data_IF_163545843898
#
_entry.id   IF_163545843898
#
_cell.length_a   1.000
_cell.length_b   1.000
_cell.length_c   1.000
_cell.angle_alpha   90.00
_cell.angle_beta   90.00
_cell.angle_gamma   90.00
#
_symmetry.space_group_name_H-M   'P 1'
#
loop_
_entity.id
_entity.type
_entity.pdbx_description
1 polymer ?
#
# COMPACT_ATOMS: atom_id res chain seq x y z
N UNK A 1 -8.80 -14.65 16.92
CA UNK A 1 -9.44 -15.32 15.92
C UNK A 1 -8.60 -15.96 14.74
N UNK A 2 -8.74 -16.91 14.56
CA UNK A 2 -7.66 -16.95 12.94
C UNK A 2 -8.68 -17.22 11.65
N UNK A 3 -8.32 -16.15 10.79
CA UNK A 3 -9.09 -16.52 9.60
C UNK A 3 -8.43 -17.58 8.47
N UNK A 4 -9.22 -18.30 7.95
CA UNK A 4 -8.87 -18.53 6.59
C UNK A 4 -9.47 -17.86 5.21
N UNK A 5 -8.26 -17.52 4.32
CA UNK A 5 -8.63 -16.75 2.95
C UNK A 5 -7.81 -16.73 2.34
N UNK A 6 -8.18 -16.37 0.71
CA UNK A 6 -7.53 -16.47 -0.38
C UNK A 6 -7.40 -14.95 -0.53
N UNK A 7 -5.97 -14.53 -0.83
CA UNK A 7 -5.58 -13.12 -0.92
C UNK A 7 -4.88 -13.17 -2.65
N UNK A 8 -4.70 -11.88 -2.72
CA UNK A 8 -3.67 -11.71 -3.87
C UNK A 8 -2.47 -10.40 -3.37
N UNK A 9 -1.46 -10.43 -3.76
CA UNK A 9 -0.30 -9.52 -3.04
C UNK A 9 -0.42 -8.58 -4.26
N UNK A 10 -0.87 -7.04 -3.47
CA UNK A 10 -0.87 -6.44 -4.19
C UNK A 10 0.34 -4.60 -4.32
N UNK A 11 1.01 -5.43 -3.63
CA UNK A 11 2.65 -4.51 -3.20
C UNK A 11 3.70 -4.93 -2.36
N UNK A 12 4.71 -4.79 -2.55
CA UNK A 12 6.11 -4.93 -1.55
C UNK A 12 6.73 -3.57 -1.92
N UNK A 13 7.26 -3.62 -0.52
CA UNK A 13 7.93 -1.92 0.13
C UNK A 13 9.09 -2.02 0.49
N UNK A 14 9.92 -1.37 0.40
CA UNK A 14 11.47 -1.25 1.21
C UNK A 14 11.38 -0.52 2.28
N UNK A 15 11.48 -1.39 3.57
CA UNK A 15 11.45 -0.16 4.90
C UNK A 15 12.54 0.44 5.21
N UNK A 16 13.21 0.18 6.60
CA UNK A 16 14.09 0.68 7.21
C UNK A 16 15.02 -0.59 7.47
N UNK A 17 16.56 -0.86 7.00
CA UNK A 17 16.96 -1.93 6.68
C UNK A 17 16.87 -3.01 5.82
N UNK A 18 16.95 -4.16 6.51
CA UNK A 18 16.36 -5.54 4.96
C UNK A 18 14.65 -5.92 5.55
N UNK A 19 14.30 -4.61 6.26
CA UNK A 19 12.37 -5.13 6.38
C UNK A 19 11.61 -4.47 5.39
N UNK A 20 10.48 -5.18 5.10
CA UNK A 20 9.69 -5.18 4.15
C UNK A 20 8.64 -5.60 4.81
N UNK A 21 7.57 -4.32 3.98
CA UNK A 21 6.13 -4.44 4.19
C UNK A 21 5.44 -5.00 2.55
N UNK A 22 4.32 -6.07 3.10
CA UNK A 22 3.88 -6.54 2.28
C UNK A 22 1.99 -6.35 2.42
N UNK A 23 1.60 -5.96 1.11
CA UNK A 23 0.06 -5.30 1.36
C UNK A 23 -0.16 -6.10 0.10
N UNK A 24 -1.80 -6.59 0.79
CA UNK A 24 -2.37 -7.74 0.33
C UNK A 24 -3.98 -7.37 -0.19
N UNK A 25 -5.19 -8.01 -0.55
CA UNK A 25 -6.35 -7.83 -0.44
C UNK A 25 -6.72 -9.09 -0.69
N UNK A 26 -7.74 -9.20 0.72
CA UNK A 26 -8.00 -10.48 1.39
C UNK A 26 -9.44 -10.75 0.71
N UNK A 27 -9.67 -11.84 -1.09
CA UNK A 27 -10.70 -11.69 -1.78
C UNK A 27 -12.09 -12.29 -0.91
N UNK A 28 -11.75 -13.06 -0.21
CA UNK A 28 -12.95 -13.95 0.37
C UNK A 28 -13.77 -13.11 1.61
N UNK A 29 -12.99 -11.97 2.04
CA UNK A 29 -13.53 -10.93 3.62
C UNK A 29 -13.78 -9.37 2.78
N UNK A 30 -13.13 -9.15 1.44
CA UNK A 30 -13.14 -7.77 1.02
C UNK A 30 -12.68 -6.63 1.51
N UNK A 31 -11.32 -7.26 1.93
CA UNK A 31 -10.53 -6.06 2.67
C UNK A 31 -9.09 -6.15 2.30
N UNK A 32 -8.60 -4.89 2.71
CA UNK A 32 -6.96 -4.64 2.38
C UNK A 32 -6.32 -5.45 3.79
N UNK A 33 -5.00 -5.72 3.39
CA UNK A 33 -4.77 -6.59 4.75
C UNK A 33 -3.13 -6.36 4.64
N UNK A 34 -2.24 -5.88 5.48
CA UNK A 34 -0.57 -6.03 5.49
C UNK A 34 -0.07 -6.93 7.09
N UNK A 35 0.55 -8.19 5.51
CA UNK A 35 0.86 -9.46 6.32
C UNK A 35 2.54 -9.11 7.22
N UNK A 36 2.59 -9.58 8.39
CA UNK A 36 3.45 -9.76 9.19
C UNK A 36 3.59 -11.05 9.23
N UNK A 37 4.76 -11.28 10.52
CA UNK A 37 5.59 -12.62 10.32
C UNK A 37 4.37 -13.49 11.40
N UNK A 38 4.77 -14.95 11.34
CA UNK A 38 3.82 -15.82 12.76
C UNK A 38 4.04 -14.75 13.94
N UNK A 39 4.89 -13.91 13.94
CA UNK A 39 5.15 -13.51 15.74
C UNK A 39 4.62 -11.86 15.48
N UNK A 40 3.80 -11.67 14.23
CA UNK A 40 3.23 -10.31 14.19
C UNK A 40 4.71 -9.10 14.01
N UNK A 41 5.52 -9.45 13.64
CA UNK A 41 6.86 -8.74 13.63
C UNK A 41 6.80 -8.44 11.60
N UNK A 42 7.84 -7.84 11.27
CA UNK A 42 7.87 -6.83 10.19
C UNK A 42 8.76 -8.13 9.71
N UNK A 43 8.10 -8.09 8.18
CA UNK A 43 8.83 -9.28 7.25
C UNK A 43 9.97 -8.63 6.95
N UNK A 44 11.11 -9.74 6.33
CA UNK A 44 12.40 -9.12 5.65
C UNK A 44 12.04 -9.97 4.24
N UNK A 45 13.35 -9.59 2.91
CA UNK A 45 13.31 -9.94 2.11
C UNK A 45 13.39 -11.62 1.57
N UNK A 46 13.11 -12.32 2.61
CA UNK A 46 13.09 -13.66 2.44
C UNK A 46 11.83 -13.83 2.29
N UNK A 47 10.95 -13.25 2.90
CA UNK A 47 9.44 -13.61 2.41
C UNK A 47 8.67 -14.26 1.57
N UNK A 48 7.91 -15.08 1.06
CA UNK A 48 7.95 -16.00 0.15
C UNK A 48 6.73 -15.05 -1.04
N UNK A 49 6.38 -13.58 -0.71
CA UNK A 49 4.80 -13.18 -1.38
C UNK A 49 5.80 -12.05 -2.18
N UNK A 50 4.93 -12.78 -3.53
CA UNK A 50 5.73 -11.68 -4.50
C UNK A 50 4.35 -10.54 -5.56
N UNK A 51 4.37 -9.83 -5.94
CA UNK A 51 3.07 -8.98 -6.52
C UNK A 51 2.75 -9.63 -7.76
N UNK A 52 1.50 -9.82 -7.70
CA UNK A 52 0.46 -10.61 -8.63
C UNK A 52 0.06 -12.04 -8.13
N UNK A 53 0.80 -12.53 -6.75
CA UNK A 53 0.29 -13.95 -6.63
C UNK A 53 -0.74 -14.38 -5.73
N UNK A 54 -1.08 -15.14 -5.92
CA UNK A 54 -1.99 -16.00 -4.70
C UNK A 54 -1.81 -16.47 -3.74
N UNK A 55 -2.13 -16.33 -2.90
CA UNK A 55 -2.15 -17.64 -1.73
C UNK A 55 -3.70 -17.67 -0.84
N UNK A 56 -3.58 -18.79 -0.29
CA UNK A 56 -4.13 -19.42 0.66
C UNK A 56 -3.52 -19.20 2.07
N UNK A 57 -3.90 -18.37 2.96
CA UNK A 57 -3.08 -17.83 4.21
C UNK A 57 -4.28 -18.35 5.44
N UNK A 58 -4.01 -18.11 6.41
CA UNK A 58 -4.27 -18.57 7.95
C UNK A 58 -3.73 -17.22 8.71
N UNK A 59 -4.65 -16.21 8.94
CA UNK A 59 -3.84 -15.12 9.81
C UNK A 59 -5.18 -14.94 10.99
N UNK A 60 -4.39 -14.03 11.55
CA UNK A 60 -5.18 -12.93 12.49
C UNK A 60 -4.78 -11.68 12.49
N UNK A 61 -6.12 -10.70 12.96
CA UNK A 61 -5.42 -9.17 13.53
C UNK A 61 -4.59 -8.96 14.37
N UNK A 62 -3.53 -8.20 14.13
CA UNK A 62 -2.19 -7.97 15.51
C UNK A 62 -3.04 -7.67 16.85
N UNK A 63 -2.48 -8.17 17.45
CA UNK A 63 -3.23 -7.95 18.91
C UNK A 63 -3.26 -6.59 19.14
N UNK A 64 -2.17 -6.21 19.05
CA UNK A 64 -1.71 -4.73 19.67
C UNK A 64 -1.83 -3.57 17.89
N UNK A 65 -2.76 -3.08 17.64
CA UNK A 65 -3.44 -2.15 16.67
C UNK A 65 -2.68 -0.89 17.29
N UNK A 66 -2.15 -0.22 15.97
CA UNK A 66 -1.70 0.86 15.80
C UNK A 66 -2.18 2.10 14.76
N UNK A 67 -3.15 2.13 14.49
CA UNK A 67 -3.57 3.34 13.61
C UNK A 67 -2.45 4.29 13.51
N UNK A 68 -2.46 4.40 12.11
CA UNK A 68 -3.81 3.92 11.49
C UNK A 68 -3.40 2.46 10.59
N UNK A 69 -2.63 1.85 11.12
CA UNK A 69 -2.15 0.17 10.99
C UNK A 69 -2.79 -0.09 11.19
N UNK A 70 -4.83 -0.39 11.08
CA UNK A 70 -5.41 -1.41 11.65
C UNK A 70 -5.50 -2.33 10.87
N UNK A 71 -4.75 -2.67 9.57
CA UNK A 71 -4.92 -3.83 8.80
C UNK A 71 -3.94 -4.69 9.10
N UNK A 72 -2.64 -4.47 10.18
CA UNK A 72 -1.86 -5.28 10.48
C UNK A 72 -2.07 -6.96 10.69
N UNK A 73 -1.40 -7.90 10.09
CA UNK A 73 -1.90 -9.60 10.64
C UNK A 73 -0.63 -9.95 10.52
N UNK A 74 -1.05 -10.66 11.60
CA UNK A 74 -0.10 -11.90 11.67
C UNK A 74 -0.41 -13.28 10.67
N UNK A 75 0.50 -13.67 9.58
CA UNK A 75 0.42 -15.03 9.06
C UNK A 75 1.11 -16.19 9.61
N UNK A 76 -0.01 -16.76 9.91
CA UNK A 76 0.80 -18.57 10.34
C UNK A 76 0.68 -19.81 9.40
N UNK A 77 0.40 -19.77 8.73
CA UNK A 77 0.32 -20.89 7.52
C UNK A 77 -0.31 -20.02 6.07
N UNK A 78 0.29 -20.19 5.11
CA UNK A 78 0.48 -19.56 3.90
C UNK A 78 0.65 -20.82 2.47
N UNK A 79 -0.20 -20.72 1.77
CA UNK A 79 0.22 -21.93 0.64
C UNK A 79 0.02 -20.79 -0.74
N UNK A 80 1.02 -21.01 -1.40
CA UNK A 80 1.17 -20.39 -3.01
C UNK A 80 -0.27 -21.45 -3.86
N UNK A 81 -1.65 -20.16 -3.57
CA UNK A 81 -2.50 -20.93 -4.99
C UNK A 81 -3.92 -20.27 -5.34
N UNK A 82 -4.24 -20.64 -6.59
CA UNK A 82 -4.28 -19.81 -7.54
C UNK A 82 -6.24 -20.18 -7.21
N UNK A 83 -6.69 -19.26 -6.95
CA UNK A 83 -8.45 -19.56 -5.91
C UNK A 83 -8.94 -20.08 -7.61
N UNK A 84 -10.07 -21.37 -7.32
CA UNK A 84 -10.29 -21.77 -8.43
C UNK A 84 -11.88 -20.54 -9.20
N UNK A 85 -11.61 -20.69 -10.18
CA UNK A 85 -12.40 -19.57 -11.24
C UNK A 85 -12.01 -18.51 -11.50
N UNK A 86 -10.63 -17.80 -10.81
CA UNK A 86 -9.93 -16.49 -10.90
C UNK A 86 -9.37 -16.56 -12.81
N UNK A 87 -8.84 -17.74 -12.57
CA UNK A 87 -7.99 -18.02 -14.27
C UNK A 87 -9.02 -18.12 -15.40
N UNK A 88 -10.14 -19.10 -14.81
CA UNK A 88 -11.28 -19.65 -15.88
C UNK A 88 -11.94 -17.86 -16.28
N UNK A 89 -12.42 -17.25 -15.53
CA UNK A 89 -13.23 -16.24 -15.95
C UNK A 89 -12.61 -14.76 -16.29
N UNK A 90 -11.19 -14.74 -16.07
CA UNK A 90 -10.48 -13.42 -16.27
C UNK A 90 -9.16 -13.53 -17.39
N UNK A 91 -8.65 -14.73 -17.05
CA UNK A 91 -7.42 -14.98 -18.01
C UNK A 91 -6.49 -14.45 -17.17
N UNK A 92 -5.23 -14.20 -18.42
CA UNK A 92 -3.89 -13.43 -17.44
C UNK A 92 -4.68 -11.78 -17.16
N UNK A 93 -5.63 -11.54 -17.04
CA UNK A 93 -5.97 -10.02 -17.14
C UNK A 93 -6.57 -10.06 -15.06
N UNK A 94 -6.57 -10.83 -14.58
CA UNK A 94 -7.50 -10.64 -13.24
C UNK A 94 -6.61 -10.02 -12.42
N UNK A 95 -5.00 -9.40 -12.68
CA UNK A 95 -4.41 -8.84 -11.55
C UNK A 95 -4.93 -7.46 -11.57
N UNK A 96 -5.05 -7.07 -13.19
CA UNK A 96 -5.38 -5.46 -13.54
C UNK A 96 -7.46 -5.36 -12.87
N UNK A 97 -8.24 -6.09 -13.51
CA UNK A 97 -9.34 -6.44 -13.05
C UNK A 97 -9.51 -5.96 -11.36
N UNK A 98 -8.87 -7.09 -10.30
CA UNK A 98 -9.11 -6.41 -9.17
C UNK A 98 -8.25 -4.82 -8.76
N UNK A 99 -7.12 -4.62 -9.42
CA UNK A 99 -6.76 -3.10 -9.26
C UNK A 99 -7.65 -2.20 -9.46
N UNK A 100 -8.17 -2.16 -11.00
CA UNK A 100 -9.55 -1.52 -11.70
C UNK A 100 -10.58 -1.07 -10.47
N UNK A 101 -10.96 -2.68 -9.90
CA UNK A 101 -11.83 -2.82 -8.98
C UNK A 101 -11.96 -2.04 -7.39
N UNK A 102 -10.77 -2.08 -7.50
CA UNK A 102 -10.74 -1.58 -6.09
C UNK A 102 -9.73 0.28 -6.02
N UNK A 103 -9.70 0.14 -7.67
CA UNK A 103 -9.04 1.57 -7.27
C UNK A 103 -10.42 3.17 -7.64
N UNK A 104 -10.09 3.71 -6.88
CA UNK A 104 -10.62 4.94 -6.12
C UNK A 104 -10.12 6.38 -7.85
N UNK A 105 -11.16 7.42 -8.09
CA UNK A 105 -10.31 8.71 -8.80
C UNK A 105 -10.82 9.45 -7.98
N UNK A 106 -9.40 10.03 -7.66
CA UNK A 106 -9.62 11.60 -7.01
C UNK A 106 -8.73 12.68 -8.21
N UNK A 107 -9.51 13.70 -7.39
CA UNK A 107 -9.25 15.03 -8.60
C UNK A 107 -8.48 15.71 -7.51
N UNK A 108 -7.92 15.88 -6.43
CA UNK A 108 -7.19 16.87 -5.97
C UNK A 108 -6.58 16.61 -4.43
N UNK A 109 -6.26 15.14 -4.27
CA UNK A 109 -5.81 14.65 -3.45
C UNK A 109 -6.42 14.66 -1.84
N UNK A 110 -7.77 15.74 -1.71
CA UNK A 110 -8.25 16.01 -0.63
C UNK A 110 -8.80 15.36 -0.13
N UNK A 111 -9.62 13.75 -0.52
CA UNK A 111 -10.16 12.53 -0.07
C UNK A 111 -9.34 11.36 0.57
N UNK A 112 -8.00 11.53 -0.15
CA UNK A 112 -7.43 10.23 0.50
C UNK A 112 -6.94 10.10 1.91
N UNK A 113 -7.38 8.94 2.49
CA UNK A 113 -6.83 9.23 4.04
C UNK A 113 -8.19 9.73 4.48
N UNK A 114 -9.19 9.20 4.57
CA UNK A 114 -10.17 10.33 5.25
C UNK A 114 -10.47 11.54 5.10
N UNK A 115 -9.45 12.33 4.07
CA UNK A 115 -9.70 13.62 4.21
C UNK A 115 -8.66 14.30 5.66
N UNK A 116 -7.51 13.37 5.95
CA UNK A 116 -6.66 13.87 6.88
C UNK A 116 -5.19 14.08 6.49
N UNK A 117 -5.35 14.00 5.50
CA UNK A 117 -3.85 14.31 4.85
C UNK A 117 -3.60 16.21 5.03
N UNK A 118 -2.63 16.38 6.29
CA UNK A 118 -1.52 17.77 5.97
C UNK A 118 -0.65 17.58 5.18
N UNK A 119 -0.16 18.88 4.63
CA UNK A 119 1.24 18.75 3.55
C UNK A 119 2.10 19.81 4.64
N UNK A 120 3.33 19.73 4.49
CA UNK A 120 4.77 20.10 5.50
C UNK A 120 5.65 19.92 3.78
N UNK A 121 6.29 21.20 3.60
CA UNK A 121 7.46 20.99 2.19
C UNK A 121 6.94 20.10 1.28
N UNK A 122 5.33 20.32 0.47
CA UNK A 122 5.03 19.57 -0.33
C UNK A 122 4.86 17.99 -0.32
N UNK A 123 4.87 17.56 0.81
CA UNK A 123 4.97 16.25 1.56
C UNK A 123 3.47 16.19 2.41
N UNK A 124 2.87 14.83 2.34
CA UNK A 124 1.51 14.54 3.05
C UNK A 124 1.78 13.77 3.83
N UNK A 125 1.15 14.12 4.65
CA UNK A 125 0.98 13.25 5.90
C UNK A 125 -0.15 12.73 7.04
N UNK A 126 -0.28 11.98 7.77
CA UNK A 126 -1.13 12.41 9.10
C UNK A 126 -0.82 12.36 9.86
N UNK A 127 -2.25 12.41 11.31
CA UNK A 127 -1.03 12.50 12.63
C UNK A 127 -1.38 10.92 12.90
N UNK A 128 -0.58 10.39 14.12
CA UNK A 128 -0.76 9.81 14.73
C UNK A 128 -1.97 9.63 16.41
N UNK A 129 -2.13 10.64 16.73
CA UNK A 129 -3.63 10.85 17.12
C UNK A 129 -4.67 11.69 16.37
N UNK A 130 -4.73 11.66 15.33
CA UNK A 130 -5.91 11.67 14.66
C UNK A 130 -5.61 10.62 13.24
N UNK A 131 -5.64 9.72 13.48
CA UNK A 131 -5.12 8.82 12.25
C UNK A 131 -6.35 9.11 11.69
N UNK A 132 -6.45 7.86 10.33
CA UNK A 132 -7.15 7.55 9.20
C UNK A 132 -7.69 6.38 9.51
N UNK A 133 -9.15 6.31 8.99
CA UNK A 133 -9.77 4.89 9.05
C UNK A 133 -8.86 3.46 8.17
N UNK A 134 -7.57 3.77 7.60
CA UNK A 134 -7.25 3.17 6.73
C UNK A 134 -5.51 3.75 6.35
N UNK A 135 -4.70 2.98 6.36
CA UNK A 135 -3.32 3.55 6.02
C UNK A 135 -2.98 2.52 4.86
N UNK A 136 -3.81 2.45 3.81
CA UNK A 136 -3.45 1.92 2.17
C UNK A 136 -4.60 2.42 1.35
N UNK A 137 -4.46 2.38 -0.04
CA UNK A 137 -5.43 2.60 -0.98
C UNK A 137 -5.09 2.50 -2.38
N UNK A 138 -5.67 2.39 -3.18
CA UNK A 138 -5.36 2.46 -4.59
C UNK A 138 -6.42 3.54 -5.32
N UNK A 139 -5.95 4.27 -5.96
CA UNK A 139 -6.25 5.56 -6.16
C UNK A 139 -5.53 5.89 -8.05
N UNK A 140 -5.94 6.86 -8.72
CA UNK A 140 -5.82 7.08 -9.93
C UNK A 140 -6.39 8.66 -9.67
N UNK A 141 -5.17 9.44 -10.39
CA UNK A 141 -5.23 10.70 -10.06
C UNK A 141 -5.69 11.02 -12.05
N UNK A 142 -6.48 12.37 -12.40
CA UNK A 142 -6.53 12.88 -13.42
C UNK A 142 -5.26 13.32 -14.34
N UNK A 143 -4.14 13.60 -13.38
CA UNK A 143 -3.13 14.24 -14.08
C UNK A 143 -1.83 12.84 -13.84
N UNK A 144 -0.52 13.46 -14.20
CA UNK A 144 0.54 12.70 -14.54
C UNK A 144 1.11 12.64 -13.29
N UNK A 145 1.87 11.88 -12.64
CA UNK A 145 3.06 11.82 -11.98
C UNK A 145 4.58 11.87 -12.60
N UNK A 146 5.40 12.86 -11.86
CA UNK A 146 7.07 13.07 -12.78
C UNK A 146 7.48 12.91 -11.79
N UNK A 147 8.26 12.09 -12.19
CA UNK A 147 10.05 11.32 -11.10
C UNK A 147 10.97 12.59 -11.10
N UNK A 148 10.97 13.12 -9.37
CA UNK A 148 12.13 13.60 -9.05
C UNK A 148 12.70 13.01 -7.98
N UNK A 149 14.00 12.53 -8.45
CA UNK A 149 14.68 11.77 -7.71
C UNK A 149 14.06 10.89 -6.93
N UNK A 150 14.02 10.82 -5.47
CA UNK A 150 13.24 9.64 -4.76
C UNK A 150 11.51 10.07 -4.94
N UNK A 151 11.16 11.11 -5.68
CA UNK A 151 10.12 11.13 -5.53
C UNK A 151 9.24 11.53 -6.34
N UNK A 152 8.04 11.23 -6.61
CA UNK A 152 7.07 11.62 -7.74
C UNK A 152 5.71 13.17 -7.23
N UNK A 153 6.37 14.17 -8.42
CA UNK A 153 5.33 15.35 -8.26
C UNK A 153 4.15 15.36 -8.83
N UNK A 154 3.05 15.80 -8.41
CA UNK A 154 1.66 15.86 -8.70
C UNK A 154 1.78 17.07 -10.23
N UNK A 155 1.53 16.42 -11.26
CA UNK A 155 1.82 17.29 -12.66
C UNK A 155 0.33 18.34 -12.79
N UNK A 156 0.00 18.59 -11.46
CA UNK A 156 -1.76 19.62 -11.42
C UNK A 156 -1.59 21.42 -10.84
N UNK A 157 -0.04 21.70 -10.59
CA UNK A 157 -0.03 22.97 -10.28
C UNK A 157 0.18 22.83 -8.86
N UNK A 158 0.60 22.05 -7.66
CA UNK A 158 0.16 22.10 -6.44
C UNK A 158 1.73 21.77 -6.24
N UNK A 159 2.52 21.07 -7.11
CA UNK A 159 3.89 20.87 -6.75
C UNK A 159 4.08 19.77 -5.71
N UNK A 160 2.89 19.61 -4.95
CA UNK A 160 3.24 18.07 -4.19
C UNK A 160 3.68 17.04 -4.34
N UNK A 161 4.28 16.02 -3.46
CA UNK A 161 5.65 15.29 -4.08
C UNK A 161 5.37 13.95 -3.04
N UNK A 162 5.23 12.79 -3.61
CA UNK A 162 5.10 11.57 -2.91
C UNK A 162 6.01 10.42 -2.77
N UNK A 163 6.68 10.42 -1.87
CA UNK A 163 8.04 9.19 -1.80
C UNK A 163 7.62 8.06 -2.56
N UNK A 164 8.50 7.75 -2.90
CA UNK A 164 8.15 6.10 -3.85
C UNK A 164 9.32 5.25 -3.14
N UNK A 165 8.23 3.97 -2.56
CA UNK A 165 9.02 3.00 -1.94
C UNK A 165 8.90 1.48 -2.18
N UNK A 166 8.29 1.58 -3.20
CA UNK A 166 8.25 0.20 -3.64
C UNK A 166 9.48 -0.27 -4.09
N UNK A 167 9.08 -2.56 -4.38
CA UNK A 167 10.02 -3.30 -4.57
C UNK A 167 11.10 -2.71 -5.35
N UNK A 168 10.77 -2.45 -7.00
CA UNK A 168 11.27 -2.21 -7.98
C UNK A 168 12.55 -0.44 -7.10
N UNK A 169 13.68 -0.92 -7.54
CA UNK A 169 14.31 0.52 -7.57
C UNK A 169 13.47 1.76 -8.44
N UNK A 170 14.07 2.35 -7.69
CA UNK A 170 13.11 3.89 -8.14
C UNK A 170 14.23 4.20 -9.63
N UNK A 171 15.35 3.78 -9.84
CA UNK A 171 15.98 3.71 -10.96
C UNK A 171 15.03 3.08 -12.16
N UNK A 172 14.37 1.83 -12.09
CA UNK A 172 13.52 0.99 -13.06
C UNK A 172 11.88 1.66 -12.94
N UNK A 173 11.76 2.45 -12.49
CA UNK A 173 10.53 3.13 -12.54
C UNK A 173 10.33 4.29 -13.77
N UNK A 174 9.37 4.49 -14.51
CA UNK A 174 9.44 5.52 -15.66
C UNK A 174 9.41 6.75 -15.00
N UNK A 175 9.61 7.72 -15.40
CA UNK A 175 10.07 9.14 -15.65
C UNK A 175 8.53 9.76 -15.39
N UNK A 176 7.47 8.95 -15.91
CA UNK A 176 6.31 9.66 -15.74
C UNK A 176 5.48 8.33 -15.43
N UNK A 177 4.73 8.64 -14.71
CA UNK A 177 3.53 7.64 -14.33
C UNK A 177 2.33 8.24 -15.03
N UNK A 178 1.48 8.15 -16.17
CA UNK A 178 0.42 8.69 -16.37
C UNK A 178 -0.81 8.91 -15.97
N UNK A 179 -1.73 9.83 -15.89
CA UNK A 179 -2.96 10.26 -15.27
C UNK A 179 -3.79 9.17 -15.33
N UNK A 180 -4.63 8.79 -14.62
CA UNK A 180 -5.50 7.37 -14.97
C UNK A 180 -4.59 6.02 -14.55
N UNK A 181 -3.64 5.94 -14.29
CA UNK A 181 -2.88 4.92 -13.71
C UNK A 181 -3.20 4.54 -12.54
N UNK A 182 -3.82 3.40 -12.05
CA UNK A 182 -3.69 3.12 -10.57
C UNK A 182 -2.18 3.06 -9.96
N UNK A 183 -2.21 3.71 -8.72
CA UNK A 183 -1.48 3.27 -8.17
C UNK A 183 -1.76 3.04 -6.56
N UNK A 184 -0.35 2.59 -5.46
CA UNK A 184 -0.78 2.09 -4.79
C UNK A 184 -0.12 3.42 -3.68
N UNK A 185 -1.11 4.04 -2.68
CA UNK A 185 -0.67 4.55 -1.31
C UNK A 185 -0.75 4.15 -0.54
N UNK A 186 0.30 4.35 0.50
CA UNK A 186 0.19 3.97 1.91
C UNK A 186 1.00 5.09 2.64
N UNK A 187 0.56 4.97 4.27
CA UNK A 187 1.05 5.84 4.96
C UNK A 187 1.81 4.70 5.99
N UNK A 188 3.50 5.34 6.10
CA UNK A 188 4.33 4.76 7.04
C UNK A 188 4.15 5.22 8.11
N UNK A 189 4.79 4.08 9.40
CA UNK A 189 4.73 3.83 10.62
C UNK A 189 4.82 5.20 11.22
N UNK A 190 4.08 6.00 12.07
CA UNK A 190 4.08 6.98 13.19
C UNK A 190 5.70 7.14 13.67
N UNK A 191 6.63 7.91 13.23
CA UNK A 191 7.38 8.41 13.75
C UNK A 191 7.34 9.90 14.40
N UNK A 192 8.08 10.21 15.20
CA UNK A 192 8.65 11.72 15.06
C UNK A 192 9.80 12.42 14.27
N UNK A 193 9.19 13.26 13.36
CA UNK A 193 10.52 13.59 12.57
C UNK A 193 11.23 14.48 13.20
N UNK A 194 10.33 15.72 13.94
CA UNK A 194 11.19 16.88 14.30
C UNK A 194 11.28 17.29 16.33
N UNK A 195 11.23 15.69 16.94
CA UNK A 195 11.18 16.08 18.03
C UNK A 195 10.52 16.59 19.02
N UNK A 196 9.07 17.21 18.32
CA UNK A 196 8.37 17.81 19.01
C UNK A 196 7.07 16.92 19.59
N UNK A 197 6.69 15.70 20.13
CA UNK A 197 6.05 14.84 20.41
C UNK A 197 5.46 14.62 19.27
N UNK A 198 4.64 15.35 17.79
CA UNK A 198 4.04 14.86 16.87
C UNK A 198 4.46 13.81 16.12
N UNK A 199 4.21 12.52 16.40
CA UNK A 199 4.30 11.40 15.75
C UNK A 199 3.44 11.53 14.26
N UNK A 200 4.06 11.65 13.16
CA UNK A 200 3.39 11.65 11.70
C UNK A 200 3.72 10.30 11.09
N UNK A 201 2.77 9.91 10.19
CA UNK A 201 2.34 8.88 9.37
C UNK A 201 2.56 9.45 7.96
N UNK A 202 3.73 9.74 7.04
CA UNK A 202 4.04 9.91 5.81
C UNK A 202 3.72 9.39 4.64
N UNK A 203 2.64 9.87 3.55
CA UNK A 203 2.12 9.45 2.55
C UNK A 203 3.41 8.65 1.47
N UNK A 204 3.13 7.52 1.08
CA UNK A 204 4.34 7.30 0.36
C UNK A 204 3.64 6.33 -0.95
N UNK A 205 4.09 6.24 -2.12
CA UNK A 205 3.83 5.90 -3.44
C UNK A 205 4.54 4.43 -3.02
N UNK A 206 3.56 3.31 -3.21
CA UNK A 206 3.98 1.68 -2.46
C UNK A 206 4.10 1.15 -3.78
N UNK A 207 3.54 1.82 -5.01
CA UNK A 207 2.97 0.56 -5.77
C UNK A 207 2.40 1.38 -7.65
N UNK A 208 3.21 1.07 -8.55
CA UNK A 208 2.18 1.95 -9.56
C UNK A 208 2.00 0.36 -10.34
N UNK A 209 0.53 0.90 -11.23
CA UNK A 209 -0.05 -0.76 -11.76
C UNK A 209 -0.02 -0.02 -13.45
N UNK A 210 1.09 -0.29 -14.01
CA UNK A 210 1.27 0.31 -15.25
C UNK A 210 1.03 -0.59 -16.33
#
# INVERSE_FOLDING_TARGET
MSISANIVILSKTKMSGDNICVGAYDIDNDIMIRLLDSKARTLDETAPYEIGEFYHIKYAQRYQLTPPHVEDVAVYEYEKRIPQGYIDNCGENWFYIIIHELCEIDSSLSSIFSGKLLWENNKGYTLENDPPDHSVCIISFPFNLEKNGEYYTCMNGSGKMIKYVGKKEIGEMPSIIPRNTPIRLSLARPWDKNGDGNKRCYMQLSGAYL
#
